data_IF_368898841263
#
_entry.id   IF_368898841263
#
_cell.length_a   1.000
_cell.length_b   1.000
_cell.length_c   1.000
_cell.angle_alpha   90.00
_cell.angle_beta   90.00
_cell.angle_gamma   90.00
#
_symmetry.space_group_name_H-M   'P 1'
#
loop_
_entity.id
_entity.type
_entity.pdbx_description
1 polymer ?
#
# COMPACT_ATOMS: atom_id res chain seq x y z
N UNK A 1 -29.05 -31.97 36.73
CA UNK A 1 -27.42 -32.12 36.92
C UNK A 1 -27.24 -33.04 37.29
N UNK A 2 -27.63 -34.42 37.03
CA UNK A 2 -26.80 -35.65 37.92
C UNK A 2 -26.58 -36.79 36.76
N UNK A 3 -26.66 -36.60 35.45
CA UNK A 3 -26.86 -37.38 34.25
C UNK A 3 -25.92 -37.60 33.23
N UNK A 4 -24.88 -36.23 33.65
CA UNK A 4 -23.61 -36.35 32.78
C UNK A 4 -22.62 -36.59 33.30
N UNK A 5 -22.37 -37.05 34.51
CA UNK A 5 -21.07 -37.53 35.54
C UNK A 5 -20.52 -38.62 35.14
N UNK A 6 -20.92 -39.85 34.97
CA UNK A 6 -20.96 -40.80 34.52
C UNK A 6 -19.96 -41.15 33.36
N UNK A 7 -20.43 -40.67 32.20
CA UNK A 7 -19.65 -41.05 31.05
C UNK A 7 -18.60 -40.09 31.31
N UNK A 8 -18.24 -39.25 31.97
CA UNK A 8 -16.78 -37.92 31.44
C UNK A 8 -15.71 -39.15 32.49
N UNK A 9 -16.05 -40.01 33.26
CA UNK A 9 -15.37 -40.34 34.65
C UNK A 9 -14.47 -41.78 33.40
N UNK A 10 -15.76 -42.01 32.69
CA UNK A 10 -15.11 -43.18 32.18
C UNK A 10 -13.97 -43.02 31.49
N UNK A 11 -14.26 -42.04 30.37
CA UNK A 11 -13.43 -41.49 29.58
C UNK A 11 -11.95 -40.86 30.21
N UNK A 12 -11.97 -40.38 31.27
CA UNK A 12 -11.09 -40.26 32.30
C UNK A 12 -10.14 -41.04 32.57
N UNK A 13 -10.68 -41.99 32.88
CA UNK A 13 -9.85 -43.17 33.50
C UNK A 13 -9.17 -43.68 32.39
N UNK A 14 -10.12 -44.05 31.10
CA UNK A 14 -9.51 -45.15 30.15
C UNK A 14 -8.36 -44.11 29.40
N UNK A 15 -8.36 -42.82 29.27
CA UNK A 15 -6.93 -42.21 29.20
C UNK A 15 -6.10 -42.24 30.05
N UNK A 16 -6.40 -42.09 31.61
CA UNK A 16 -5.25 -42.30 32.38
C UNK A 16 -4.53 -43.91 31.84
N UNK A 17 -5.15 -44.78 31.87
CA UNK A 17 -4.88 -46.38 31.20
C UNK A 17 -4.14 -46.38 30.37
N UNK A 18 -4.47 -45.28 28.97
CA UNK A 18 -3.69 -45.11 27.73
C UNK A 18 -2.43 -43.93 27.93
N UNK A 19 -2.75 -43.60 29.03
CA UNK A 19 -0.77 -42.49 29.67
C UNK A 19 -0.12 -43.63 30.37
N UNK A 20 -1.02 -44.44 30.90
CA UNK A 20 0.08 -45.28 31.99
C UNK A 20 0.64 -46.22 30.90
N UNK A 21 -0.18 -46.53 30.45
CA UNK A 21 0.62 -47.82 29.55
C UNK A 21 1.85 -47.44 28.10
N UNK A 22 1.68 -46.25 27.80
CA UNK A 22 2.42 -45.69 26.91
C UNK A 22 3.62 -45.76 27.56
N UNK A 23 3.67 -44.46 28.95
CA UNK A 23 4.84 -44.77 29.89
C UNK A 23 5.75 -45.72 30.33
N UNK A 24 4.68 -47.21 30.17
CA UNK A 24 5.42 -48.46 30.70
C UNK A 24 5.88 -48.89 29.26
N UNK A 25 5.62 -48.67 28.55
CA UNK A 25 6.00 -49.33 27.30
C UNK A 25 7.61 -48.37 26.49
N UNK A 26 7.55 -47.35 27.01
CA UNK A 26 8.84 -46.35 26.81
C UNK A 26 10.07 -46.86 28.48
N UNK A 27 9.05 -47.38 29.21
CA UNK A 27 10.59 -48.20 30.31
C UNK A 27 11.06 -49.38 29.96
N UNK A 28 9.94 -50.18 28.89
CA UNK A 28 10.34 -51.27 28.96
C UNK A 28 11.28 -51.23 27.27
N UNK A 29 11.29 -50.56 26.30
CA UNK A 29 12.10 -51.36 25.48
C UNK A 29 13.49 -50.38 25.00
N UNK A 30 14.40 -49.78 26.45
CA UNK A 30 15.52 -49.93 26.55
C UNK A 30 15.75 -48.48 25.50
N UNK A 31 14.90 -47.42 24.82
CA UNK A 31 15.75 -46.65 24.06
C UNK A 31 16.21 -45.90 24.77
N UNK A 32 17.52 -46.10 24.86
CA UNK A 32 18.67 -44.94 25.25
C UNK A 32 18.49 -43.49 24.60
N UNK A 33 18.27 -42.06 25.42
CA UNK A 33 18.30 -41.25 25.44
C UNK A 33 19.37 -40.99 24.29
N UNK A 34 19.09 -40.60 22.93
CA UNK A 34 19.82 -40.85 21.73
C UNK A 34 20.03 -39.00 22.34
N UNK A 35 21.95 -38.76 21.82
CA UNK A 35 22.35 -37.47 22.77
C UNK A 35 21.57 -36.45 21.83
N UNK A 36 20.73 -35.53 22.80
CA UNK A 36 20.30 -34.18 21.74
C UNK A 36 21.45 -33.02 20.80
N UNK A 37 21.76 -33.35 19.96
CA UNK A 37 22.39 -32.75 19.40
C UNK A 37 22.12 -31.31 19.96
N UNK A 38 22.63 -30.49 20.15
CA UNK A 38 22.14 -29.17 20.21
C UNK A 38 22.90 -28.73 18.85
N UNK A 39 22.04 -28.62 18.03
CA UNK A 39 22.07 -27.77 16.70
C UNK A 39 21.75 -26.16 17.45
N UNK A 40 23.10 -25.66 17.35
CA UNK A 40 22.87 -23.95 17.40
C UNK A 40 22.09 -23.73 16.23
N UNK A 41 20.96 -23.19 16.69
CA UNK A 41 19.78 -22.77 15.54
C UNK A 41 20.88 -21.04 15.09
N UNK A 42 20.91 -20.96 14.13
CA UNK A 42 21.81 -19.78 13.24
C UNK A 42 21.05 -18.41 13.98
N UNK A 43 22.00 -17.84 14.84
CA UNK A 43 20.82 -16.36 15.43
C UNK A 43 21.11 -15.71 14.15
N UNK A 44 19.22 -15.74 14.00
CA UNK A 44 18.77 -14.32 12.97
C UNK A 44 19.63 -13.29 13.66
N UNK A 45 20.01 -12.45 12.10
CA UNK A 45 20.26 -11.52 12.31
C UNK A 45 19.85 -10.16 12.67
N UNK A 46 20.20 -9.39 13.10
CA UNK A 46 19.05 -7.94 13.52
C UNK A 46 19.13 -7.04 12.81
N UNK A 47 17.99 -6.53 12.12
CA UNK A 47 17.64 -5.65 11.09
C UNK A 47 18.29 -4.68 10.72
N UNK A 48 18.68 -4.50 9.99
CA UNK A 48 19.46 -3.08 9.50
C UNK A 48 18.99 -1.56 10.05
N UNK A 49 19.88 -0.95 10.38
CA UNK A 49 19.01 0.33 10.71
C UNK A 49 18.01 1.26 10.03
N UNK A 50 17.31 1.59 10.51
CA UNK A 50 15.79 2.22 9.70
C UNK A 50 16.81 3.45 8.81
N UNK A 51 16.27 3.90 7.72
CA UNK A 51 15.97 5.01 6.87
C UNK A 51 15.15 5.92 7.52
N UNK A 52 16.11 6.99 7.98
CA UNK A 52 15.23 8.45 8.03
C UNK A 52 15.56 9.39 7.28
N UNK A 53 13.77 10.30 7.51
CA UNK A 53 13.26 11.02 6.49
C UNK A 53 13.21 12.24 7.40
N UNK A 54 13.69 13.37 7.41
CA UNK A 54 13.00 14.87 7.78
C UNK A 54 11.88 15.24 7.19
N UNK A 55 10.92 15.81 7.82
CA UNK A 55 9.38 15.88 7.50
C UNK A 55 9.37 17.14 8.23
N UNK A 56 9.80 18.48 8.69
CA UNK A 56 8.85 19.38 8.87
C UNK A 56 8.93 19.28 10.45
N UNK A 57 9.89 19.30 10.73
CA UNK A 57 9.49 19.11 12.59
C UNK A 57 9.29 17.08 12.98
N UNK A 58 8.95 16.66 11.87
CA UNK A 58 8.78 15.00 12.08
C UNK A 58 10.23 14.27 11.50
N UNK A 59 9.75 12.87 11.85
CA UNK A 59 11.27 12.14 11.77
C UNK A 59 10.65 11.09 11.15
N UNK A 60 10.14 11.10 9.54
CA UNK A 60 9.45 9.25 8.96
C UNK A 60 10.90 8.49 9.08
N UNK A 61 10.16 7.24 9.25
CA UNK A 61 10.86 5.86 8.91
C UNK A 61 10.67 4.91 7.77
N UNK A 62 11.48 4.50 6.68
CA UNK A 62 11.00 4.29 5.68
C UNK A 62 10.75 2.98 6.23
N UNK A 63 9.34 2.43 5.94
CA UNK A 63 9.22 0.88 6.80
C UNK A 63 10.33 -0.33 6.42
N UNK A 64 10.30 -1.21 7.15
CA UNK A 64 11.33 -2.39 6.95
C UNK A 64 10.27 -3.40 5.87
N UNK A 65 11.20 -4.31 4.84
CA UNK A 65 11.10 -5.26 4.12
C UNK A 65 11.30 -5.98 3.40
N UNK A 66 11.28 -6.45 2.03
CA UNK A 66 12.07 -7.24 1.52
C UNK A 66 13.71 -6.30 0.87
N UNK A 67 14.59 -7.16 1.15
CA UNK A 67 15.71 -6.59 0.45
C UNK A 67 15.65 -6.84 -1.58
N UNK A 68 16.11 -6.12 -2.26
CA UNK A 68 16.42 -6.67 -4.07
C UNK A 68 16.45 -8.19 -3.92
N UNK A 69 15.74 -8.81 -5.15
CA UNK A 69 16.12 -10.32 -5.00
C UNK A 69 17.18 -10.24 -5.92
N UNK A 70 18.28 -11.27 -6.00
CA UNK A 70 19.54 -11.18 -6.38
C UNK A 70 19.40 -11.30 -8.66
N UNK A 71 18.19 -11.71 -8.98
CA UNK A 71 18.38 -11.86 -10.19
C UNK A 71 17.40 -10.35 -11.01
N UNK A 72 17.10 -9.85 -9.95
CA UNK A 72 16.83 -8.38 -10.16
C UNK A 72 17.58 -7.49 -10.98
N UNK A 73 17.79 -6.52 -11.51
CA UNK A 73 19.39 -5.78 -12.00
C UNK A 73 19.70 -4.70 -10.90
N UNK A 74 20.50 -4.87 -10.44
CA UNK A 74 21.44 -3.74 -9.30
C UNK A 74 21.01 -2.41 -10.15
N UNK A 75 21.47 -2.11 -11.22
CA UNK A 75 20.84 -0.64 -11.64
C UNK A 75 18.96 -0.63 -11.96
N UNK A 76 18.32 -0.81 -11.20
CA UNK A 76 16.46 -1.01 -11.72
C UNK A 76 16.12 0.51 -11.68
N UNK A 77 16.84 1.27 -11.01
CA UNK A 77 16.22 2.27 -11.70
C UNK A 77 16.14 3.18 -12.65
N UNK A 78 17.69 3.07 -13.39
CA UNK A 78 17.73 3.25 -14.75
C UNK A 78 16.96 2.21 -15.58
N UNK A 79 17.00 0.85 -15.36
CA UNK A 79 16.30 -0.33 -16.33
C UNK A 79 14.66 0.23 -16.03
N UNK A 80 14.17 1.16 -15.24
CA UNK A 80 12.68 1.50 -14.91
C UNK A 80 12.57 2.71 -16.17
N UNK A 81 13.47 3.61 -15.72
CA UNK A 81 13.18 4.87 -16.91
C UNK A 81 13.71 4.64 -18.24
N UNK A 82 13.98 3.48 -18.62
CA UNK A 82 14.48 3.10 -19.90
C UNK A 82 13.27 2.10 -20.23
N UNK A 83 12.41 1.24 -19.81
CA UNK A 83 11.96 0.87 -19.72
C UNK A 83 10.09 2.01 -20.51
N UNK A 84 10.57 2.95 -19.79
CA UNK A 84 9.40 3.73 -19.62
C UNK A 84 9.38 4.85 -20.76
N UNK A 85 10.55 4.75 -21.24
CA UNK A 85 10.70 5.70 -22.36
C UNK A 85 10.93 4.99 -23.58
N UNK A 86 11.37 3.89 -23.68
CA UNK A 86 10.94 2.88 -24.53
C UNK A 86 9.69 2.41 -25.06
N UNK A 87 8.25 2.41 -23.77
CA UNK A 87 7.13 2.11 -24.49
C UNK A 87 6.09 3.74 -24.60
N UNK A 88 7.03 4.56 -24.30
CA UNK A 88 6.54 6.51 -24.54
C UNK A 88 6.07 6.01 -26.30
N UNK A 89 7.47 5.76 -27.29
CA UNK A 89 7.11 5.94 -28.56
C UNK A 89 6.58 4.72 -28.96
N UNK A 90 6.07 3.47 -28.53
CA UNK A 90 5.42 2.82 -28.71
C UNK A 90 3.92 2.85 -28.96
N UNK A 91 3.29 2.04 -29.61
CA UNK A 91 2.11 1.55 -29.27
C UNK A 91 1.41 0.17 -29.57
N UNK A 92 0.35 0.09 -28.92
CA UNK A 92 -0.86 -1.28 -28.84
C UNK A 92 -1.14 -1.58 -30.88
N UNK A 93 -0.94 -2.33 -30.71
CA UNK A 93 -1.32 -2.97 -32.34
C UNK A 93 -3.23 -2.88 -32.31
N UNK A 94 -3.50 -1.77 -32.29
CA UNK A 94 -5.53 -2.05 -32.59
C UNK A 94 -5.82 -3.44 -33.01
N UNK A 95 -5.61 -4.35 -34.29
CA UNK A 95 -6.15 -4.94 -34.83
C UNK A 95 -5.91 -6.37 -34.05
N UNK A 96 -4.49 -6.44 -32.78
CA UNK A 96 -4.70 -7.72 -31.75
C UNK A 96 -5.53 -7.34 -30.74
N UNK A 97 -5.90 -6.26 -30.41
CA UNK A 97 -6.87 -5.99 -29.17
C UNK A 97 -7.93 -6.55 -28.91
N UNK A 98 -7.93 -7.44 -27.95
CA UNK A 98 -9.09 -8.44 -27.53
C UNK A 98 -10.02 -7.59 -26.41
N UNK A 99 -11.16 -7.41 -26.95
CA UNK A 99 -12.67 -6.31 -26.56
C UNK A 99 -13.23 -7.15 -24.78
N UNK A 100 -12.77 -6.55 -23.97
CA UNK A 100 -13.04 -7.13 -22.53
C UNK A 100 -14.40 -7.25 -22.35
N UNK A 101 -15.26 -6.61 -23.51
CA UNK A 101 -17.07 -6.30 -23.87
C UNK A 101 -17.38 -5.79 -24.56
N UNK A 102 -18.69 -6.50 -25.47
CA UNK A 102 -18.93 -6.83 -26.94
C UNK A 102 -19.03 -5.30 -28.03
N UNK A 103 -19.46 -4.18 -26.54
CA UNK A 103 -19.56 -2.72 -27.14
C UNK A 103 -18.13 -1.93 -27.10
N UNK A 104 -17.05 -2.57 -26.95
CA UNK A 104 -16.17 -2.19 -26.90
C UNK A 104 -15.19 -1.34 -28.38
N UNK A 105 -15.18 -0.55 -29.07
CA UNK A 105 -14.83 -0.18 -30.88
C UNK A 105 -13.57 0.12 -30.73
N UNK A 106 -12.89 0.23 -31.54
CA UNK A 106 -11.86 1.54 -31.60
C UNK A 106 -10.83 1.06 -31.06
N UNK A 107 -10.27 1.86 -30.37
CA UNK A 107 -8.96 2.21 -29.52
C UNK A 107 -9.39 1.40 -27.93
N UNK A 108 -11.23 1.56 -27.26
CA UNK A 108 -11.64 1.08 -26.59
C UNK A 108 -11.23 -0.78 -26.03
N UNK A 109 -11.12 -1.43 -27.59
CA UNK A 109 -10.75 -2.93 -27.22
C UNK A 109 -9.40 -2.83 -26.95
N UNK A 110 -8.81 -2.21 -26.73
CA UNK A 110 -7.49 -2.16 -26.26
C UNK A 110 -7.41 -2.12 -24.60
N UNK A 111 -8.78 -1.30 -23.93
CA UNK A 111 -8.74 -1.73 -22.96
C UNK A 111 -8.53 -2.87 -22.06
N UNK A 112 -7.15 -3.27 -21.19
CA UNK A 112 -7.05 -4.29 -20.84
C UNK A 112 -5.93 -5.09 -21.47
N UNK A 113 -5.18 -4.67 -22.19
CA UNK A 113 -4.54 -5.39 -23.21
C UNK A 113 -2.73 -4.22 -23.09
N UNK A 114 -1.80 -4.81 -23.15
CA UNK A 114 -0.59 -4.08 -22.38
C UNK A 114 0.45 -5.00 -23.68
N UNK A 115 1.91 -3.64 -23.63
CA UNK A 115 2.98 -3.60 -23.58
C UNK A 115 3.11 -3.67 -22.86
N UNK A 116 4.44 -4.59 -21.99
CA UNK A 116 5.02 -4.71 -21.13
C UNK A 116 6.84 -4.92 -21.31
N UNK A 117 7.19 -3.67 -20.69
CA UNK A 117 8.78 -3.69 -20.90
C UNK A 117 9.21 -4.82 -19.77
N UNK A 118 10.04 -5.66 -20.00
CA UNK A 118 10.56 -6.42 -18.98
C UNK A 118 12.41 -6.36 -18.79
N UNK A 119 12.73 -6.36 -17.65
CA UNK A 119 14.71 -6.91 -17.71
C UNK A 119 14.69 -7.78 -16.68
N UNK A 120 16.08 -8.46 -17.35
CA UNK A 120 16.94 -9.53 -16.56
C UNK A 120 17.99 -9.19 -15.39
N UNK A 121 18.28 -9.38 -15.30
CA UNK A 121 19.67 -9.65 -14.03
C UNK A 121 20.67 -8.89 -14.80
N UNK A 122 20.74 -8.94 -16.06
CA UNK A 122 22.03 -8.28 -16.68
C UNK A 122 21.96 -6.60 -17.66
N UNK A 123 20.11 -6.35 -17.28
CA UNK A 123 20.21 -4.85 -17.73
C UNK A 123 19.21 -4.85 -18.80
N UNK A 124 19.12 -6.65 -19.56
CA UNK A 124 18.48 -6.32 -20.74
C UNK A 124 17.33 -6.10 -21.23
N UNK A 125 16.88 -5.32 -21.45
CA UNK A 125 15.55 -4.76 -21.60
C UNK A 125 14.89 -5.62 -23.20
N UNK A 126 13.30 -6.17 -22.54
CA UNK A 126 12.67 -7.02 -23.63
C UNK A 126 11.15 -6.24 -23.60
N UNK A 127 10.92 -5.83 -24.48
CA UNK A 127 9.01 -5.70 -24.84
C UNK A 127 8.25 -6.82 -25.26
N UNK A 128 7.14 -7.13 -24.51
CA UNK A 128 6.65 -8.26 -24.53
C UNK A 128 5.23 -8.22 -24.76
N UNK A 129 4.28 -8.21 -25.62
CA UNK A 129 3.23 -8.03 -26.34
C UNK A 129 1.94 -9.27 -25.48
N UNK A 130 1.17 -8.54 -24.68
CA UNK A 130 0.07 -9.14 -23.81
C UNK A 130 -1.04 -8.89 -24.36
N UNK A 131 -1.87 -9.51 -25.04
CA UNK A 131 -3.32 -9.41 -25.88
C UNK A 131 -4.22 -10.56 -25.16
N UNK A 132 -5.33 -10.42 -24.94
CA UNK A 132 -7.02 -10.97 -24.13
C UNK A 132 -6.11 -11.42 -23.11
N UNK A 133 -4.89 -11.07 -22.20
CA UNK A 133 -4.48 -11.90 -21.03
C UNK A 133 -3.23 -13.09 -21.65
N UNK A 134 -2.81 -13.00 -22.72
CA UNK A 134 -1.88 -14.09 -23.99
C UNK A 134 -0.50 -13.25 -23.80
N UNK A 135 0.77 -13.35 -23.75
CA UNK A 135 2.12 -13.22 -24.11
C UNK A 135 2.08 -13.50 -25.85
N UNK A 136 1.89 -12.62 -26.47
CA UNK A 136 2.09 -13.01 -27.94
C UNK A 136 3.26 -12.67 -28.99
N UNK A 137 4.09 -12.05 -28.50
CA UNK A 137 5.73 -11.75 -29.10
C UNK A 137 6.22 -11.30 -28.14
N UNK A 138 7.32 -11.45 -27.73
CA UNK A 138 8.38 -12.32 -28.53
C UNK A 138 8.14 -13.78 -28.03
N UNK A 139 8.43 -14.61 -28.99
CA UNK A 139 7.60 -16.47 -28.69
C UNK A 139 8.72 -16.63 -27.22
N UNK A 140 7.85 -17.52 -26.74
CA UNK A 140 8.97 -17.89 -25.34
C UNK A 140 8.62 -17.39 -23.89
N UNK A 141 8.03 -16.04 -24.13
CA UNK A 141 7.96 -14.99 -23.16
C UNK A 141 6.18 -15.52 -22.32
N UNK A 142 6.03 -15.80 -21.20
CA UNK A 142 4.94 -15.93 -20.53
C UNK A 142 4.56 -14.81 -19.62
N UNK A 143 3.45 -13.84 -19.44
CA UNK A 143 3.34 -13.01 -18.72
C UNK A 143 2.11 -13.75 -17.83
N UNK A 144 2.22 -13.42 -16.30
CA UNK A 144 0.87 -13.52 -15.23
C UNK A 144 0.74 -12.78 -14.29
N UNK A 145 0.13 -12.79 -13.51
CA UNK A 145 -0.03 -11.81 -12.72
C UNK A 145 0.27 -12.03 -11.04
N UNK A 146 0.76 -11.63 -10.14
CA UNK A 146 0.76 -12.15 -9.06
C UNK A 146 -0.22 -12.57 -8.43
N UNK A 147 -1.40 -13.34 -8.37
CA UNK A 147 -2.80 -13.03 -7.88
C UNK A 147 -3.92 -13.34 -9.03
N UNK A 148 -4.72 -14.36 -8.88
CA UNK A 148 -5.57 -14.42 -9.44
C UNK A 148 -6.69 -13.13 -9.74
N UNK A 149 -7.07 -12.74 -10.72
CA UNK A 149 -7.94 -11.58 -11.14
C UNK A 149 -7.27 -10.01 -11.15
N UNK A 150 -5.93 -10.00 -10.82
CA UNK A 150 -4.86 -9.10 -9.96
C UNK A 150 -4.75 -8.34 -11.52
N UNK A 151 -4.58 -8.84 -12.33
CA UNK A 151 -4.25 -8.71 -13.98
C UNK A 151 -5.72 -7.71 -14.65
N UNK A 152 -6.69 -7.41 -13.98
CA UNK A 152 -7.66 -6.56 -14.09
C UNK A 152 -7.21 -5.46 -13.45
N UNK A 153 -6.51 -5.24 -12.58
CA UNK A 153 -5.33 -3.95 -12.25
C UNK A 153 -5.57 -2.51 -13.26
N UNK A 154 -5.57 -2.24 -14.45
CA UNK A 154 -6.01 -1.15 -15.32
C UNK A 154 -4.36 -0.64 -15.48
N UNK A 155 -3.67 0.32 -14.83
CA UNK A 155 -2.37 0.91 -15.52
C UNK A 155 -1.99 -0.04 -14.63
N UNK A 156 -2.36 -0.63 -13.32
CA UNK A 156 -0.71 -0.99 -12.40
C UNK A 156 -1.17 -2.49 -11.77
N UNK A 157 -0.97 -3.69 -13.09
CA UNK A 157 -1.76 -5.10 -12.80
C UNK A 157 -0.13 -5.43 -12.31
N UNK A 158 -0.05 -6.50 -11.03
CA UNK A 158 1.11 -6.82 -11.07
C UNK A 158 2.16 -7.79 -11.63
N UNK A 159 2.10 -7.56 -12.72
CA UNK A 159 2.68 -8.88 -13.75
C UNK A 159 4.23 -9.52 -13.13
N UNK A 160 4.39 -10.34 -13.29
CA UNK A 160 5.26 -11.88 -13.38
C UNK A 160 5.95 -12.33 -15.04
N UNK A 161 6.63 -12.23 -14.85
CA UNK A 161 7.36 -12.99 -16.21
C UNK A 161 7.53 -14.36 -15.78
N UNK A 162 6.78 -15.37 -16.18
CA UNK A 162 6.95 -16.56 -15.73
C UNK A 162 7.79 -17.71 -16.31
N UNK A 163 8.09 -16.78 -17.74
CA UNK A 163 8.87 -17.24 -18.85
C UNK A 163 9.78 -16.45 -19.40
N UNK A 164 10.73 -16.72 -20.08
CA UNK A 164 11.90 -17.44 -18.87
C UNK A 164 11.72 -16.88 -17.41
N UNK A 165 12.31 -17.66 -16.64
CA UNK A 165 12.13 -17.13 -15.40
C UNK A 165 13.46 -15.97 -14.61
N UNK A 166 13.46 -15.27 -13.86
CA UNK A 166 14.70 -13.59 -13.66
C UNK A 166 14.04 -12.38 -14.62
N UNK A 167 13.18 -12.44 -14.92
CA UNK A 167 12.88 -11.24 -15.66
C UNK A 167 11.53 -10.54 -15.03
N UNK A 168 12.09 -9.26 -14.84
CA UNK A 168 11.01 -8.03 -13.93
C UNK A 168 10.46 -7.04 -14.75
N UNK A 169 8.76 -6.99 -14.68
CA UNK A 169 8.07 -6.02 -15.36
C UNK A 169 8.78 -4.38 -14.55
N UNK A 170 8.78 -3.71 -15.67
CA UNK A 170 9.64 -2.40 -15.03
C UNK A 170 8.54 -1.44 -15.86
N UNK A 171 8.02 -1.76 -16.86
CA UNK A 171 6.87 -0.58 -17.12
C UNK A 171 5.77 -0.92 -18.25
N UNK A 172 4.54 -0.85 -18.67
CA UNK A 172 3.56 -1.01 -19.05
C UNK A 172 3.20 0.00 -19.95
N UNK A 173 2.87 -0.48 -21.13
CA UNK A 173 1.73 0.57 -21.64
C UNK A 173 0.30 -0.13 -22.40
N UNK A 174 -0.52 0.59 -22.01
CA UNK A 174 -1.95 0.14 -21.80
C UNK A 174 -3.15 1.50 -22.67
N UNK A 175 -3.97 1.03 -22.80
CA UNK A 175 -5.59 1.76 -23.60
C UNK A 175 -5.93 2.41 -22.13
N UNK A 176 -6.05 3.83 -22.08
CA UNK A 176 -7.18 4.29 -20.81
C UNK A 176 -8.36 4.79 -21.05
N UNK A 177 -9.12 5.66 -20.41
CA UNK A 177 -10.01 6.72 -20.74
C UNK A 177 -9.79 7.64 -20.78
N UNK A 178 -10.28 8.51 -21.83
CA UNK A 178 -9.56 9.55 -21.75
C UNK A 178 -10.18 10.77 -22.69
N UNK A 179 -9.59 11.46 -23.30
CA UNK A 179 -9.51 12.74 -24.20
C UNK A 179 -9.34 12.18 -25.81
N UNK A 180 -8.54 11.96 -26.07
CA UNK A 180 -8.12 10.87 -27.09
C UNK A 180 -9.37 10.14 -28.29
N UNK A 181 -8.55 9.89 -29.26
CA UNK A 181 -9.72 8.89 -30.21
C UNK A 181 -10.28 8.19 -29.49
N UNK A 182 -11.71 7.90 -29.82
CA UNK A 182 -12.56 7.73 -29.55
C UNK A 182 -12.79 7.32 -28.16
N UNK A 183 -12.02 8.44 -27.34
CA UNK A 183 -12.54 8.58 -25.89
C UNK A 183 -11.44 8.14 -24.75
N UNK A 184 -10.23 7.36 -25.49
CA UNK A 184 -9.25 6.35 -25.08
C UNK A 184 -7.79 7.34 -25.74
N UNK A 185 -6.92 7.27 -24.05
CA UNK A 185 -5.36 8.05 -24.18
C UNK A 185 -4.93 6.75 -24.34
N UNK A 186 -3.46 6.70 -25.04
CA UNK A 186 -1.91 5.57 -23.97
C UNK A 186 -1.58 6.16 -22.44
N UNK A 187 -1.45 5.16 -21.97
CA UNK A 187 -0.62 5.29 -20.66
C UNK A 187 0.68 4.55 -20.84
N UNK A 188 1.40 5.09 -19.96
CA UNK A 188 2.62 4.72 -19.57
C UNK A 188 3.08 4.45 -18.44
N UNK A 189 3.08 2.85 -17.83
CA UNK A 189 3.21 3.25 -15.84
C UNK A 189 4.32 2.20 -15.73
N UNK A 190 4.48 2.28 -14.31
CA UNK A 190 5.46 1.12 -14.01
C UNK A 190 4.38 0.23 -12.54
N UNK A 191 3.91 -0.47 -12.81
CA UNK A 191 2.77 -1.55 -12.30
C UNK A 191 3.96 -1.85 -10.92
N UNK A 192 3.32 -2.32 -9.87
CA UNK A 192 3.87 -2.96 -8.76
C UNK A 192 4.19 -4.30 -9.29
N UNK A 193 5.05 -4.95 -8.69
CA UNK A 193 5.62 -6.03 -8.24
C UNK A 193 6.37 -6.56 -7.18
N UNK A 194 6.54 -7.40 -6.79
CA UNK A 194 7.24 -7.96 -5.43
C UNK A 194 8.87 -7.71 -5.76
N UNK A 195 8.99 -7.78 -6.88
CA UNK A 195 10.11 -7.90 -7.83
C UNK A 195 10.92 -6.26 -7.75
N UNK A 196 10.05 -5.55 -7.80
CA UNK A 196 10.28 -4.06 -7.43
C UNK A 196 9.97 -3.52 -6.62
N UNK A 197 9.49 -4.22 -5.19
CA UNK A 197 9.77 -3.91 -3.88
C UNK A 197 11.26 -4.21 -3.38
N UNK A 198 11.81 -3.34 -3.57
CA UNK A 198 13.04 -2.65 -2.97
C UNK A 198 13.24 -1.65 -1.62
N UNK A 199 14.13 -1.14 -0.90
CA UNK A 199 14.36 -0.47 0.53
C UNK A 199 14.73 1.11 -0.62
N UNK A 200 14.96 0.92 -1.88
CA UNK A 200 15.28 1.98 -2.19
C UNK A 200 14.54 2.84 -3.03
N UNK A 201 13.46 2.09 -3.69
CA UNK A 201 11.90 2.59 -4.22
C UNK A 201 11.07 2.46 -3.10
N UNK A 202 11.06 2.25 -1.62
CA UNK A 202 10.11 2.95 -0.91
C UNK A 202 10.69 3.81 -0.14
N UNK A 203 12.03 4.09 -0.25
CA UNK A 203 12.38 5.20 0.22
C UNK A 203 12.59 6.29 -0.49
N UNK A 204 11.79 6.25 -2.12
CA UNK A 204 11.81 7.49 -2.90
C UNK A 204 10.57 7.51 -3.15
N UNK A 205 9.62 6.56 -2.54
CA UNK A 205 8.47 6.80 -2.85
C UNK A 205 7.93 7.84 -1.34
N UNK A 206 8.79 7.80 -0.52
CA UNK A 206 8.44 8.10 0.65
C UNK A 206 8.95 9.58 0.76
N UNK A 207 10.14 9.89 0.59
CA UNK A 207 10.80 11.28 0.02
C UNK A 207 10.18 11.95 -1.39
N UNK A 208 9.20 11.25 -2.20
CA UNK A 208 8.29 11.96 -3.14
C UNK A 208 7.50 12.77 -2.12
N UNK A 209 6.89 11.84 -1.43
CA UNK A 209 5.84 12.29 -0.41
C UNK A 209 5.88 13.24 0.15
N UNK A 210 7.22 13.24 1.24
CA UNK A 210 7.32 14.19 1.62
C UNK A 210 7.64 15.47 0.95
N UNK A 211 7.81 15.27 -0.37
CA UNK A 211 8.48 16.81 -1.38
C UNK A 211 7.12 17.77 -1.55
N UNK A 212 6.01 16.43 -2.23
CA UNK A 212 4.98 16.73 -2.30
C UNK A 212 4.26 17.45 -1.41
N UNK A 213 4.33 16.97 -0.27
CA UNK A 213 3.58 17.65 0.82
C UNK A 213 3.94 19.19 1.34
N UNK A 214 4.92 19.18 1.59
CA UNK A 214 5.80 19.88 1.95
C UNK A 214 5.97 21.18 0.72
N UNK A 215 5.80 20.85 -0.12
CA UNK A 215 5.81 22.10 -1.37
C UNK A 215 4.11 22.66 -0.97
N UNK A 216 3.14 21.63 -0.95
CA UNK A 216 1.66 22.43 -0.76
C UNK A 216 1.89 23.47 0.46
N UNK A 217 1.94 22.54 1.59
CA UNK A 217 2.26 23.36 2.75
C UNK A 217 2.74 24.38 2.89
N UNK A 218 3.91 24.66 2.65
CA UNK A 218 5.03 25.80 2.37
C UNK A 218 3.77 26.77 1.09
N UNK A 219 3.57 26.62 0.69
CA UNK A 219 2.85 27.00 -0.44
C UNK A 219 1.44 27.97 0.13
N UNK A 220 0.62 27.02 0.99
CA UNK A 220 -0.62 27.44 1.87
C UNK A 220 0.07 28.28 3.22
N UNK A 221 0.91 28.16 3.45
CA UNK A 221 1.70 29.25 4.97
C UNK A 221 1.80 30.32 4.16
N UNK A 222 2.84 30.27 2.76
CA UNK A 222 3.03 31.34 2.25
C UNK A 222 1.97 32.40 1.48
N UNK A 223 1.01 32.24 1.04
CA UNK A 223 -0.26 32.59 0.60
C UNK A 223 -1.04 33.03 2.05
N UNK A 224 -0.82 32.39 3.22
CA UNK A 224 -1.74 33.00 4.19
C UNK A 224 -2.94 32.73 4.25
N UNK A 225 -3.21 31.32 3.55
CA UNK A 225 -4.49 30.73 4.05
C UNK A 225 -4.84 30.30 5.35
N UNK A 226 -5.78 31.28 5.90
CA UNK A 226 -6.38 31.31 7.49
C UNK A 226 -7.31 30.35 7.59
N UNK A 227 -7.05 29.97 8.69
CA UNK A 227 -8.36 29.19 9.35
C UNK A 227 -9.86 29.51 9.01
N UNK A 228 -10.54 28.75 8.60
CA UNK A 228 -11.97 29.83 8.69
C UNK A 228 -12.82 29.44 9.77
N UNK A 229 -12.20 28.57 10.90
CA UNK A 229 -12.84 28.04 11.76
C UNK A 229 -12.43 28.68 13.33
N UNK A 230 -11.02 28.92 12.89
CA UNK A 230 -9.99 29.17 14.77
C UNK A 230 -9.44 30.53 14.39
N UNK A 231 -10.06 31.17 14.90
CA UNK A 231 -8.70 32.69 14.56
C UNK A 231 -7.75 32.67 14.92
N UNK A 232 -6.77 33.61 14.36
CA UNK A 232 -5.60 34.00 13.92
C UNK A 232 -4.86 32.70 13.67
N UNK A 233 -5.49 31.56 13.04
CA UNK A 233 -4.49 30.85 12.81
C UNK A 233 -4.64 30.24 11.15
N UNK A 234 -3.75 29.39 10.73
CA UNK A 234 -3.39 28.80 9.00
C UNK A 234 -3.79 27.51 9.65
N UNK A 235 -4.53 27.24 8.02
CA UNK A 235 -5.40 25.47 7.64
C UNK A 235 -4.07 24.90 7.86
N UNK A 236 -2.51 24.86 7.64
CA UNK A 236 -1.19 24.18 7.89
C UNK A 236 -1.34 24.59 9.62
N UNK A 237 -1.55 24.84 10.05
CA UNK A 237 -1.43 24.46 11.80
C UNK A 237 -2.07 22.85 12.12
N UNK A 238 -3.12 22.51 10.91
CA UNK A 238 -4.27 21.41 11.56
C UNK A 238 -3.83 20.21 10.75
N UNK A 239 -3.64 20.43 8.95
CA UNK A 239 -2.81 19.94 8.17
C UNK A 239 -1.62 20.10 8.33
N UNK A 240 -1.55 19.23 9.22
CA UNK A 240 0.19 18.82 9.36
C UNK A 240 1.18 17.39 8.24
N UNK A 241 2.39 18.30 8.25
CA UNK A 241 2.54 17.01 7.26
C UNK A 241 2.62 15.74 7.45
N UNK A 242 2.53 14.86 8.65
CA UNK A 242 2.63 13.67 9.26
C UNK A 242 1.48 13.25 8.92
N UNK A 243 -0.05 13.92 9.19
CA UNK A 243 -1.28 13.64 9.28
C UNK A 243 -1.33 13.76 7.33
N UNK A 244 -1.14 14.89 6.56
CA UNK A 244 -1.44 14.43 5.16
C UNK A 244 -0.80 13.22 4.50
N UNK A 245 0.30 13.02 5.23
CA UNK A 245 1.20 11.62 4.74
C UNK A 245 0.91 10.52 4.93
N UNK A 246 0.24 10.51 6.37
CA UNK A 246 -0.20 9.45 6.63
C UNK A 246 -1.97 9.05 6.09
N UNK A 247 -2.91 10.04 6.06
CA UNK A 247 -4.08 10.15 4.83
C UNK A 247 -3.51 9.57 3.82
N UNK A 248 -2.81 9.98 3.03
CA UNK A 248 -2.71 9.52 1.36
C UNK A 248 -2.21 8.12 1.39
N UNK A 249 -1.53 7.65 2.26
CA UNK A 249 -1.68 6.39 2.47
C UNK A 249 -2.15 5.19 2.80
N UNK A 250 -3.37 6.15 3.58
CA UNK A 250 -4.41 5.36 4.28
C UNK A 250 -5.34 5.08 2.83
N UNK A 251 -5.38 5.91 2.23
CA UNK A 251 -6.25 5.85 1.44
C UNK A 251 -5.87 4.90 0.01
N UNK A 252 -4.50 4.68 -0.55
CA UNK A 252 -4.21 4.22 -1.34
C UNK A 252 -3.96 2.50 -0.65
N UNK A 253 -4.20 2.32 0.11
CA UNK A 253 -4.33 0.89 0.88
C UNK A 253 -5.53 -0.38 0.16
N UNK A 254 -5.35 -0.97 -0.08
CA UNK A 254 -6.16 -1.60 -1.02
C UNK A 254 -7.29 -2.64 0.03
N UNK A 255 -7.44 -2.77 0.90
CA UNK A 255 -8.39 -3.32 1.95
C UNK A 255 -8.73 -2.97 3.12
N UNK A 256 -9.47 -2.02 3.93
CA UNK A 256 -9.64 -1.55 5.14
C UNK A 256 -9.68 -2.94 6.22
N UNK A 257 -10.65 -4.20 5.35
CA UNK A 257 -10.74 -5.27 6.45
C UNK A 257 -9.76 -5.74 6.48
N UNK A 258 -9.11 -5.89 5.10
CA UNK A 258 -7.68 -7.21 5.05
C UNK A 258 -6.69 -6.49 6.18
N UNK A 259 -6.32 -4.77 5.81
CA UNK A 259 -5.49 -4.59 6.65
C UNK A 259 -5.87 -4.57 8.03
N UNK A 260 -7.18 -4.30 8.78
CA UNK A 260 -6.96 -4.38 10.05
C UNK A 260 -7.35 -5.64 10.77
N UNK A 261 -7.72 -6.76 9.90
CA UNK A 261 -7.71 -8.21 10.49
C UNK A 261 -6.34 -9.08 10.20
N UNK A 262 -5.21 -7.89 9.11
CA UNK A 262 -4.07 -8.70 8.64
C UNK A 262 -3.18 -8.78 10.03
N UNK A 263 -1.63 -9.61 9.85
CA UNK A 263 -0.94 -9.30 10.89
C UNK A 263 -0.27 -8.11 10.52
N UNK A 264 1.19 -8.02 10.81
CA UNK A 264 2.04 -6.75 10.84
C UNK A 264 2.53 -6.82 9.03
N UNK A 265 3.09 -8.27 8.91
CA UNK A 265 3.98 -8.15 7.77
C UNK A 265 2.95 -8.12 6.28
N UNK A 266 1.69 -8.23 6.28
CA UNK A 266 0.62 -7.93 5.06
C UNK A 266 -0.31 -6.59 5.51
N UNK A 267 0.02 -6.59 6.22
CA UNK A 267 0.14 -4.65 6.66
C UNK A 267 1.13 -3.79 5.94
N UNK A 268 2.54 -4.11 6.48
CA UNK A 268 3.85 -4.23 5.10
C UNK A 268 3.35 -3.98 4.10
N UNK A 269 3.60 -5.13 3.56
CA UNK A 269 3.38 -5.18 2.05
C UNK A 269 2.28 -4.55 1.54
N UNK A 270 0.96 -4.07 2.20
CA UNK A 270 0.24 -3.18 1.81
C UNK A 270 0.76 -1.58 1.64
N UNK A 271 1.66 -1.08 2.25
CA UNK A 271 2.60 0.15 2.73
C UNK A 271 3.43 -0.26 1.97
N UNK A 272 4.45 -0.78 1.68
CA UNK A 272 5.06 -1.40 1.26
C UNK A 272 4.96 -1.09 -0.37
N UNK A 273 3.95 -1.41 -0.65
CA UNK A 273 3.47 -1.61 -2.40
C UNK A 273 2.79 0.32 -2.52
N UNK A 274 2.02 0.63 -1.76
CA UNK A 274 1.70 2.09 -1.76
C UNK A 274 2.87 2.86 -2.32
N UNK A 275 4.35 2.88 -1.32
CA UNK A 275 5.42 3.61 -1.57
C UNK A 275 6.14 3.22 -2.55
N UNK A 276 6.66 1.96 -3.13
CA UNK A 276 7.21 1.63 -4.21
C UNK A 276 6.10 1.94 -5.24
N UNK A 277 5.23 2.23 -5.55
CA UNK A 277 3.87 2.65 -6.39
C UNK A 277 4.35 4.71 -6.81
N UNK A 278 4.61 4.78 -5.27
CA UNK A 278 4.59 6.52 -5.52
C UNK A 278 6.34 6.63 -5.91
N UNK A 279 6.85 5.33 -5.38
CA UNK A 279 8.71 5.97 -5.39
C UNK A 279 8.60 5.72 -7.49
N UNK A 280 8.18 5.14 -8.29
CA UNK A 280 7.92 4.56 -9.31
C UNK A 280 7.78 5.23 -10.71
N UNK A 281 6.45 6.17 -10.02
CA UNK A 281 5.63 7.15 -10.84
C UNK A 281 5.58 8.29 -10.37
N UNK A 282 5.55 8.57 -9.31
CA UNK A 282 5.77 10.09 -8.86
C UNK A 282 4.58 10.55 -8.83
N UNK A 283 4.85 11.63 -9.66
CA UNK A 283 3.09 12.50 -9.94
C UNK A 283 2.35 11.62 -10.71
N UNK A 284 3.02 10.92 -11.57
CA UNK A 284 1.64 9.64 -11.71
C UNK A 284 1.15 9.01 -10.71
N UNK A 285 1.15 8.54 -10.27
CA UNK A 285 0.83 7.69 -9.23
C UNK A 285 -0.21 7.52 -8.76
N UNK A 286 -1.20 7.15 -9.15
CA UNK A 286 -2.77 6.90 -8.10
C UNK A 286 -3.77 8.19 -9.78
N UNK A 287 -3.07 8.27 -10.35
CA UNK A 287 -3.37 9.42 -11.29
C UNK A 287 -5.16 8.80 -12.25
N UNK A 288 -5.34 7.75 -12.10
CA UNK A 288 -5.63 6.97 -12.90
C UNK A 288 -6.94 6.34 -12.04
N UNK A 289 -6.95 6.42 -10.41
CA UNK A 289 -7.66 5.80 -9.68
C UNK A 289 -8.93 6.89 -9.31
N UNK A 290 -9.89 5.63 -9.44
CA UNK A 290 -11.21 6.45 -9.45
C UNK A 290 -12.15 5.70 -8.85
N UNK A 291 -12.97 5.58 -7.97
CA UNK A 291 -13.80 5.05 -6.85
C UNK A 291 -15.14 5.31 -7.47
N UNK A 292 -16.29 4.59 -6.88
CA UNK A 292 -17.65 4.29 -7.32
C UNK A 292 -18.31 5.44 -7.31
N UNK A 293 -18.04 6.14 -5.75
CA UNK A 293 -18.18 7.38 -5.71
C UNK A 293 -17.56 9.16 -6.28
N UNK A 294 -17.01 8.54 -7.09
CA UNK A 294 -15.96 9.45 -8.21
C UNK A 294 -15.09 9.90 -6.82
N UNK A 295 -14.50 9.46 -6.03
CA UNK A 295 -13.37 9.72 -5.52
C UNK A 295 -12.15 9.22 -6.47
N UNK A 296 -11.22 10.28 -6.56
CA UNK A 296 -10.15 10.05 -7.37
C UNK A 296 -8.81 10.90 -7.19
N UNK A 297 -7.57 10.18 -7.73
CA UNK A 297 -6.47 10.71 -7.34
C UNK A 297 -5.79 10.27 -5.81
N UNK A 298 -4.51 10.92 -5.65
CA UNK A 298 -3.71 10.45 -4.46
C UNK A 298 -4.59 10.85 -2.92
N UNK A 299 -5.59 11.51 -3.09
CA UNK A 299 -6.17 11.71 -1.92
C UNK A 299 -7.36 11.19 -1.93
N UNK A 300 -8.18 10.38 -2.84
CA UNK A 300 -9.20 10.15 -2.92
C UNK A 300 -10.53 10.90 -2.55
N UNK A 301 -10.09 11.83 -3.15
CA UNK A 301 -11.16 13.23 -2.97
C UNK A 301 -12.26 12.99 -3.74
N UNK A 302 -13.42 13.16 -3.63
CA UNK A 302 -15.08 13.49 -4.23
C UNK A 302 -15.02 14.60 -4.74
N UNK A 303 -16.08 14.91 -6.30
CA UNK A 303 -15.58 16.19 -6.16
C UNK A 303 -16.56 17.23 -5.93
N UNK A 304 -17.98 17.16 -5.07
CA UNK A 304 -18.48 17.56 -4.08
C UNK A 304 -18.07 18.34 -3.37
N UNK A 305 -17.54 17.48 -2.72
CA UNK A 305 -16.46 18.35 -0.72
C UNK A 305 -14.97 18.94 -2.10
N UNK A 306 -14.02 18.47 -2.79
CA UNK A 306 -13.43 19.39 -3.40
C UNK A 306 -14.17 20.96 -4.04
N UNK A 307 -15.19 20.97 -4.27
CA UNK A 307 -15.89 22.70 -4.88
C UNK A 307 -16.14 22.91 -3.53
N UNK A 308 -16.56 22.61 -2.52
CA UNK A 308 -16.95 23.44 -1.64
C UNK A 308 -15.52 23.94 -0.75
N UNK A 309 -14.64 23.06 -0.85
CA UNK A 309 -13.43 23.66 -0.22
C UNK A 309 -12.44 24.87 -1.05
N UNK A 310 -12.73 24.47 -2.37
CA UNK A 310 -12.02 25.65 -3.03
C UNK A 310 -13.15 27.01 -2.96
N UNK A 311 -14.35 26.99 -2.84
CA UNK A 311 -15.75 28.17 -2.57
C UNK A 311 -14.79 28.72 -1.23
N UNK A 312 -14.43 27.82 -0.09
CA UNK A 312 -14.33 28.38 1.35
C UNK A 312 -12.93 28.78 1.20
N UNK A 313 -11.98 28.38 0.34
CA UNK A 313 -10.58 28.27 0.54
C UNK A 313 -9.86 29.39 -0.48
N UNK A 314 -10.32 30.57 -0.76
CA UNK A 314 -10.04 30.95 -2.48
C UNK A 314 -8.55 31.32 -2.20
N UNK A 315 -8.17 31.76 -1.00
CA UNK A 315 -6.46 32.09 -1.64
C UNK A 315 -5.92 30.75 -1.71
N UNK A 316 -6.13 29.50 -1.30
CA UNK A 316 -5.84 28.04 -1.41
C UNK A 316 -5.64 27.96 -2.57
N UNK A 317 -6.02 28.60 -3.92
CA UNK A 317 -6.19 29.05 -5.38
C UNK A 317 -5.78 27.21 -5.79
N UNK A 318 -7.05 26.87 -5.58
CA UNK A 318 -7.76 25.01 -6.16
C UNK A 318 -8.22 25.57 -7.85
N UNK A 319 -7.43 24.83 -8.46
CA UNK A 319 -8.27 24.82 -9.86
C UNK A 319 -9.68 24.55 -10.14
N UNK A 320 -10.12 25.55 -11.23
CA UNK A 320 -11.74 25.32 -11.80
C UNK A 320 -11.97 24.08 -11.93
N UNK A 321 -10.81 23.32 -12.99
CA UNK A 321 -11.12 21.91 -13.58
C UNK A 321 -11.20 21.20 -12.07
N UNK A 322 -12.41 20.43 -11.70
CA UNK A 322 -12.60 19.49 -10.54
C UNK A 322 -11.74 18.19 -10.98
N UNK A 323 -11.58 17.52 -11.55
CA UNK A 323 -10.94 16.49 -11.66
C UNK A 323 -9.39 16.20 -12.07
N UNK A 324 -9.25 17.58 -12.85
CA UNK A 324 -7.90 18.30 -12.17
C UNK A 324 -7.36 18.48 -11.53
N UNK A 325 -8.36 19.47 -10.38
CA UNK A 325 -7.73 19.34 -8.68
C UNK A 325 -7.40 18.38 -8.01
N UNK A 326 -8.00 17.40 -8.54
CA UNK A 326 -8.16 15.84 -7.64
C UNK A 326 -7.71 15.33 -7.76
N UNK A 327 -6.85 15.15 -9.24
CA UNK A 327 -5.60 14.42 -9.95
C UNK A 327 -4.34 14.85 -9.95
N UNK A 328 -4.23 16.22 -9.87
CA UNK A 328 -2.99 16.62 -9.51
C UNK A 328 -2.35 16.75 -8.21
N UNK A 329 -1.31 16.32 -7.90
CA UNK A 329 -1.24 15.50 -6.39
C UNK A 329 -0.75 17.10 -5.66
N UNK A 330 -0.22 18.23 -6.21
CA UNK A 330 0.36 19.27 -5.58
C UNK A 330 -1.33 19.91 -4.98
N UNK A 331 -2.42 20.34 -5.73
CA UNK A 331 -3.76 20.82 -6.04
C UNK A 331 -4.74 19.82 -4.99
N UNK A 332 -4.31 18.48 -5.27
CA UNK A 332 -5.17 17.66 -3.97
C UNK A 332 -4.59 17.58 -2.80
N UNK A 333 -3.15 17.70 -2.39
CA UNK A 333 -2.64 18.40 -1.07
C UNK A 333 -3.19 19.36 -0.21
N UNK A 334 -3.10 20.38 -1.25
CA UNK A 334 -3.62 21.92 -0.99
C UNK A 334 -4.87 21.40 -0.32
N UNK A 335 -6.35 20.79 -1.12
CA UNK A 335 -7.11 20.46 -0.83
C UNK A 335 -7.20 19.52 0.90
N UNK A 336 -6.46 18.45 0.92
CA UNK A 336 -6.42 18.22 1.85
C UNK A 336 -6.02 18.74 3.37
N UNK A 337 -5.20 19.59 3.17
CA UNK A 337 -4.83 20.55 3.70
C UNK A 337 -6.12 21.43 4.31
N UNK A 338 -6.37 22.11 3.72
CA UNK A 338 -8.00 23.04 3.82
C UNK A 338 -9.20 21.77 4.25
N UNK A 339 -9.26 20.72 3.74
CA UNK A 339 -10.16 20.02 4.44
C UNK A 339 -10.08 19.89 6.01
N UNK A 340 -8.49 19.73 6.52
CA UNK A 340 -8.55 19.58 7.69
C UNK A 340 -9.17 20.13 8.74
N UNK A 341 -9.08 21.71 8.30
CA UNK A 341 -9.43 23.10 8.84
C UNK A 341 -10.98 22.81 8.29
N UNK A 342 -11.52 21.97 7.53
CA UNK A 342 -12.92 22.57 7.33
C UNK A 342 -13.54 21.78 8.52
N UNK A 343 -13.05 20.66 9.46
CA UNK A 343 -13.52 19.39 9.85
C UNK A 343 -14.15 20.21 11.65
N UNK A 344 -13.19 21.53 11.81
CA UNK A 344 -13.85 22.41 12.71
C UNK A 344 -15.42 22.85 12.61
N UNK A 345 -15.85 22.74 11.57
CA UNK A 345 -17.71 23.45 11.38
C UNK A 345 -18.31 22.55 12.25
N UNK A 346 -18.21 21.38 12.88
CA UNK A 346 -19.11 21.10 13.65
C UNK A 346 -18.94 20.96 15.15
N UNK A 347 -17.35 21.10 15.77
CA UNK A 347 -16.99 21.35 16.92
C UNK A 347 -16.97 22.83 17.15
N UNK A 348 -18.03 23.39 17.52
CA UNK A 348 -18.71 24.63 18.10
C UNK A 348 -18.58 25.26 19.29
N UNK A 349 -18.99 24.04 20.21
CA UNK A 349 -18.52 23.86 21.56
C UNK A 349 -17.33 24.52 22.19
N UNK A 350 -17.07 25.20 22.90
CA UNK A 350 -15.67 25.49 24.01
C UNK A 350 -14.72 24.22 24.16
N UNK A 351 -15.88 23.97 25.06
CA UNK A 351 -15.00 22.76 25.57
C UNK A 351 -14.47 21.75 24.69
N UNK A 352 -15.27 21.19 23.84
CA UNK A 352 -14.49 20.03 22.71
C UNK A 352 -13.25 20.96 21.61
N UNK A 353 -13.84 22.18 21.72
CA UNK A 353 -12.85 22.72 20.50
C UNK A 353 -11.49 23.20 21.53
N UNK A 354 -11.56 23.15 22.69
CA UNK A 354 -10.35 23.53 23.50
C UNK A 354 -9.46 21.76 23.38
N UNK A 355 -10.33 21.05 24.12
CA UNK A 355 -9.78 19.87 23.68
C UNK A 355 -8.70 19.31 22.49
N UNK A 356 -9.58 19.21 21.65
CA UNK A 356 -9.01 18.73 20.44
C UNK A 356 -7.49 19.75 19.79
N UNK A 357 -7.76 21.05 20.00
CA UNK A 357 -6.38 22.02 20.44
C UNK A 357 -5.40 21.80 21.15
N UNK A 358 -5.94 21.30 22.34
CA UNK A 358 -4.69 20.89 23.22
C UNK A 358 -3.85 19.75 22.92
N UNK A 359 -5.35 18.85 22.24
CA UNK A 359 -4.93 17.13 21.93
C UNK A 359 -4.63 16.98 20.38
N UNK A 360 -3.44 16.87 19.79
CA UNK A 360 -3.28 17.02 18.87
C UNK A 360 -3.09 15.83 18.30
N UNK A 361 -2.93 14.31 18.73
CA UNK A 361 -3.62 13.39 18.33
C UNK A 361 -4.77 12.60 18.17
N UNK A 362 -5.62 13.30 18.95
CA UNK A 362 -6.86 13.04 19.27
C UNK A 362 -7.69 14.02 18.15
N UNK A 363 -7.26 14.95 18.16
CA UNK A 363 -7.43 16.37 17.21
C UNK A 363 -7.30 15.16 15.37
N UNK A 364 -6.09 14.81 15.13
CA UNK A 364 -5.93 13.92 14.19
C UNK A 364 -6.93 13.00 13.97
N UNK A 365 -7.03 12.41 14.58
CA UNK A 365 -7.84 10.85 14.74
C UNK A 365 -8.99 11.05 14.50
N UNK A 366 -9.97 12.19 14.64
CA UNK A 366 -10.83 12.63 14.71
C UNK A 366 -11.13 13.52 13.39
N UNK A 367 -10.00 14.32 12.69
CA UNK A 367 -9.96 14.43 11.51
C UNK A 367 -10.18 13.89 10.54
N UNK A 368 -9.00 12.61 10.46
CA UNK A 368 -9.26 11.37 9.69
C UNK A 368 -9.93 10.76 10.10
N UNK A 369 -11.23 10.11 10.38
CA UNK A 369 -12.35 9.65 10.77
C UNK A 369 -13.72 10.75 9.84
N UNK A 370 -13.06 11.76 10.05
CA UNK A 370 -14.23 13.10 9.27
C UNK A 370 -13.79 13.12 7.58
N UNK A 371 -12.88 12.60 7.93
CA UNK A 371 -12.47 12.49 5.95
C UNK A 371 -12.86 11.58 5.27
N UNK A 372 -13.09 10.19 6.24
CA UNK A 372 -13.53 9.06 5.45
C UNK A 372 -15.35 9.34 5.73
N UNK A 373 -15.79 9.47 6.95
CA UNK A 373 -17.36 9.06 7.18
C UNK A 373 -17.92 10.53 7.54
N UNK A 374 -17.80 11.83 6.78
CA UNK A 374 -18.36 13.28 7.53
C UNK A 374 -18.05 13.01 8.73
N UNK A 375 -17.69 14.59 9.18
CA UNK A 375 -17.50 14.79 10.73
C UNK A 375 -18.53 15.21 11.37
N UNK A 376 -19.60 15.29 11.06
CA UNK A 376 -20.77 15.29 12.07
C UNK A 376 -21.43 13.70 12.00
N UNK A 377 -20.65 12.64 11.33
CA UNK A 377 -20.63 11.73 11.62
C UNK A 377 -20.16 11.30 12.94
N UNK A 378 -18.87 11.80 12.75
CA UNK A 378 -17.58 11.31 14.03
C UNK A 378 -18.13 12.37 15.51
N UNK A 379 -18.72 13.58 15.03
CA UNK A 379 -19.72 13.89 16.43
C UNK A 379 -20.85 13.53 17.36
N UNK A 380 -21.41 12.76 16.07
CA UNK A 380 -22.64 12.41 16.83
C UNK A 380 -22.32 10.83 17.40
N UNK A 381 -21.29 10.28 17.02
CA UNK A 381 -20.56 8.90 17.37
C UNK A 381 -19.85 9.54 19.02
N UNK A 382 -18.99 10.40 19.14
CA UNK A 382 -18.54 10.33 20.34
C UNK A 382 -19.66 11.31 21.10
N UNK A 383 -20.82 12.12 21.06
CA UNK A 383 -21.94 12.12 21.72
C UNK A 383 -22.12 10.73 22.09
N UNK A 384 -22.77 10.08 21.41
CA UNK A 384 -23.45 8.49 21.88
C UNK A 384 -22.76 7.87 22.49
N UNK A 385 -21.21 7.45 22.40
CA UNK A 385 -20.47 6.04 22.88
C UNK A 385 -19.93 6.80 23.68
N UNK A 386 -18.60 8.09 23.71
CA UNK A 386 -17.72 8.51 24.48
C UNK A 386 -16.70 7.83 24.37
N UNK A 387 -16.00 7.61 25.14
CA UNK A 387 -14.60 7.36 24.82
C UNK A 387 -14.59 5.84 23.89
N UNK A 388 -15.73 5.31 23.98
CA UNK A 388 -15.31 4.06 23.33
C UNK A 388 -16.34 4.42 21.98
N UNK A 389 -15.99 5.29 21.48
CA UNK A 389 -16.88 5.77 20.05
C UNK A 389 -16.30 5.43 18.90
N UNK A 390 -15.19 4.52 18.92
CA UNK A 390 -13.92 3.83 18.17
C UNK A 390 -14.54 2.42 17.90
N UNK A 391 -15.09 2.00 19.44
CA UNK A 391 -15.47 0.33 19.18
C UNK A 391 -16.32 0.13 18.53
N UNK A 392 -16.01 -1.48 18.27
CA UNK A 392 -17.29 -2.17 17.50
C UNK A 392 -18.78 -2.13 18.61
N UNK A 393 -18.49 -1.59 19.35
CA UNK A 393 -19.93 -1.23 20.37
C UNK A 393 -20.59 -0.17 19.86
N UNK A 394 -19.70 1.00 19.54
CA UNK A 394 -20.66 2.46 19.05
C UNK A 394 -21.05 1.75 17.48
N UNK A 395 -22.15 1.74 17.72
CA UNK A 395 -23.14 1.41 15.89
C UNK A 395 -23.23 3.22 15.73
N UNK A 396 -23.21 4.11 15.76
CA UNK A 396 -23.09 5.21 15.42
C UNK A 396 -21.81 5.31 14.46
N UNK A 397 -20.62 5.13 14.58
CA UNK A 397 -20.00 5.15 13.63
C UNK A 397 -19.79 4.15 12.89
N UNK A 398 -19.69 4.14 11.48
CA UNK A 398 -19.75 3.18 10.38
C UNK A 398 -18.30 2.32 11.04
N UNK A 399 -18.99 1.06 9.86
CA UNK A 399 -17.73 0.18 10.18
C UNK A 399 -16.37 0.26 9.13
N UNK A 400 -16.67 0.88 8.17
CA UNK A 400 -16.06 1.26 7.31
C UNK A 400 -14.84 2.47 8.21
N UNK A 401 -14.93 3.53 8.46
CA UNK A 401 -14.51 4.35 9.29
C UNK A 401 -13.44 3.94 10.37
N UNK A 402 -14.15 2.55 11.47
CA UNK A 402 -13.47 2.13 12.40
C UNK A 402 -12.42 1.53 12.07
N UNK A 403 -12.34 0.54 10.57
CA UNK A 403 -11.18 0.09 10.35
C UNK A 403 -9.91 0.90 9.43
N UNK A 404 -10.59 2.31 8.91
CA UNK A 404 -9.87 3.04 8.47
C UNK A 404 -9.08 4.18 9.39
N UNK A 405 -9.46 3.75 10.48
CA UNK A 405 -8.64 4.29 11.88
C UNK A 405 -7.59 3.34 12.57
N UNK A 406 -8.10 1.91 12.26
CA UNK A 406 -6.65 1.08 12.70
C UNK A 406 -6.08 1.13 11.49
N UNK A 407 -5.74 1.59 9.90
CA UNK A 407 -5.07 1.59 8.92
C UNK A 407 -4.72 3.05 9.23
N UNK A 408 -4.96 3.96 9.59
CA UNK A 408 -4.33 5.11 10.25
C UNK A 408 -3.38 5.19 11.23
N UNK A 409 -3.82 4.72 12.34
CA UNK A 409 -2.77 4.63 13.65
C UNK A 409 -1.91 4.14 12.87
N UNK A 410 -1.93 2.85 12.74
CA UNK A 410 -0.94 1.53 12.25
C UNK A 410 0.19 2.29 11.29
N UNK A 411 -0.83 2.93 10.47
CA UNK A 411 0.63 3.77 9.34
C UNK A 411 1.44 4.59 9.92
N UNK A 412 0.74 5.70 10.80
CA UNK A 412 1.40 6.73 11.78
C UNK A 412 2.27 6.29 12.65
N UNK A 413 2.12 5.14 13.17
CA UNK A 413 2.78 4.57 14.37
C UNK A 413 4.01 4.06 13.28
N UNK A 414 4.13 3.03 12.37
CA UNK A 414 5.36 2.59 11.62
C UNK A 414 5.78 3.44 11.08
N UNK A 415 5.64 4.63 10.42
CA UNK A 415 6.35 5.55 10.04
C UNK A 415 6.78 6.83 10.74
N UNK A 416 5.99 7.20 12.01
CA UNK A 416 6.54 8.42 12.67
C UNK A 416 6.79 8.39 14.41
N UNK A 417 6.35 6.43 14.66
CA UNK A 417 6.74 6.18 16.30
C UNK A 417 7.57 5.16 16.12
N UNK A 418 9.55 6.00 16.53
CA UNK A 418 10.23 4.58 16.89
C UNK A 418 9.69 3.44 17.75
N UNK A 419 9.32 3.53 18.88
CA UNK A 419 8.81 2.48 19.55
C UNK A 419 7.83 1.61 18.97
N UNK A 420 6.92 1.62 18.58
CA UNK A 420 5.87 1.25 17.65
C UNK A 420 6.62 0.51 16.80
N UNK A 421 7.26 0.88 15.99
CA UNK A 421 8.14 0.51 14.54
C UNK A 421 9.27 -0.59 15.28
N UNK A 422 9.92 -0.18 16.19
CA UNK A 422 10.54 -1.54 16.51
C UNK A 422 9.72 -2.78 16.90
N UNK A 423 8.68 -2.41 17.85
CA UNK A 423 7.56 -3.96 17.77
C UNK A 423 6.87 -4.37 16.19
N UNK A 424 7.11 -3.46 15.51
CA UNK A 424 6.47 -4.29 14.02
C UNK A 424 7.79 -4.53 13.59
N UNK A 425 9.04 -4.16 13.21
CA UNK A 425 10.18 -5.25 12.96
C UNK A 425 10.39 -6.55 13.76
N UNK A 426 10.27 -6.35 15.18
CA UNK A 426 10.76 -7.48 15.96
C UNK A 426 9.38 -8.38 15.70
N UNK A 427 8.06 -8.51 15.66
CA UNK A 427 7.38 -9.39 14.94
C UNK A 427 7.42 -9.83 13.41
N UNK A 428 8.03 -9.01 12.59
CA UNK A 428 8.07 -8.93 11.15
C UNK A 428 9.57 -9.78 10.74
N UNK A 429 10.79 -9.44 10.94
CA UNK A 429 11.71 -9.84 10.60
C UNK A 429 12.13 -10.90 10.41
N UNK A 430 12.19 -12.05 11.58
CA UNK A 430 12.60 -12.88 11.28
C UNK A 430 11.86 -13.47 10.02
N UNK A 431 10.41 -13.62 9.60
CA UNK A 431 9.65 -13.69 8.33
C UNK A 431 10.02 -13.38 7.43
N UNK A 432 10.82 -11.79 6.86
CA UNK A 432 11.53 -10.88 5.96
C UNK A 432 12.58 -11.89 5.62
N UNK A 433 13.58 -12.35 6.74
CA UNK A 433 14.91 -12.70 6.84
C UNK A 433 15.14 -14.09 6.36
N UNK A 434 14.18 -14.80 6.73
CA UNK A 434 13.77 -16.24 6.30
C UNK A 434 13.52 -16.53 4.93
N UNK A 435 12.36 -15.93 4.45
CA UNK A 435 11.88 -15.35 3.10
C UNK A 435 12.70 -14.78 2.01
N UNK A 436 13.95 -14.13 2.45
CA UNK A 436 15.32 -13.78 1.88
C UNK A 436 16.00 -14.77 1.67
N UNK A 437 16.18 -15.47 2.72
CA UNK A 437 17.29 -16.53 2.35
C UNK A 437 16.79 -17.54 1.39
N UNK A 438 15.86 -18.17 1.57
CA UNK A 438 15.09 -18.85 0.53
C UNK A 438 15.17 -18.72 -1.04
N UNK A 439 14.75 -17.18 -1.22
CA UNK A 439 15.01 -17.04 -2.20
C UNK A 439 16.13 -16.68 -2.61
N UNK A 440 17.56 -16.60 -2.10
CA UNK A 440 18.49 -16.92 -2.34
C UNK A 440 18.99 -18.20 -2.57
N UNK A 441 18.59 -18.96 -2.09
CA UNK A 441 18.64 -20.73 -1.70
C UNK A 441 18.29 -20.90 -3.20
N UNK A 442 17.05 -20.46 -3.86
CA UNK A 442 16.64 -20.87 -4.78
C UNK A 442 17.36 -20.24 -6.07
N UNK A 443 17.55 -18.88 -6.08
CA UNK A 443 18.51 -18.45 -7.17
C UNK A 443 19.76 -19.12 -7.28
N UNK A 444 20.52 -19.79 -6.29
CA UNK A 444 21.97 -20.40 -6.15
C UNK A 444 21.76 -21.27 -7.59
N UNK A 445 20.38 -22.42 -6.99
CA UNK A 445 20.04 -23.43 -7.31
C UNK A 445 19.83 -23.50 -9.12
N UNK A 446 19.05 -22.24 -9.50
CA UNK A 446 19.11 -22.25 -10.96
C UNK A 446 19.84 -21.74 -11.50
N UNK A 447 20.88 -20.82 -10.83
CA UNK A 447 21.86 -20.39 -11.69
C UNK A 447 23.53 -21.32 -11.65
N UNK A 448 23.51 -22.57 -10.61
CA UNK A 448 24.16 -23.83 -11.09
C UNK A 448 23.93 -24.66 -12.11
N UNK A 449 22.41 -24.54 -12.01
CA UNK A 449 21.61 -25.39 -13.78
C UNK A 449 21.85 -25.15 -14.74
N UNK A 450 21.84 -23.49 -14.64
CA UNK A 450 22.38 -22.84 -16.25
C UNK A 450 23.65 -23.04 -16.65
N UNK A 451 24.45 -22.46 -15.47
CA UNK A 451 25.92 -22.59 -15.59
C UNK A 451 25.76 -24.21 -16.23
N UNK A 452 25.25 -25.34 -15.53
CA UNK A 452 25.85 -26.63 -15.91
C UNK A 452 25.15 -27.05 -17.73
N UNK A 453 23.98 -26.21 -17.84
CA UNK A 453 23.72 -26.59 -19.29
C UNK A 453 24.27 -26.06 -20.16
N UNK A 454 24.99 -24.69 -19.61
CA UNK A 454 25.88 -24.03 -20.52
C UNK A 454 27.57 -24.62 -20.94
N UNK A 455 28.03 -25.63 -20.09
CA UNK A 455 29.51 -26.42 -20.56
C UNK A 455 29.13 -27.35 -20.76
N UNK A 456 28.11 -27.84 -21.22
CA UNK A 456 27.77 -29.30 -21.73
C UNK A 456 27.42 -28.81 -23.40
#
# INVERSE_FOLDING_TARGET
>A
MRRYFKPLLLVLAILAIVMLGQKVVHKLMGLDEEPVVSHSIPSIPLPPPPRQIEVDGYVAYVPPGSARLLDVPKNLVDAVAEGKELLTSKRLNQAQCVPSHALQLGWKRCIGDYLVAAVNETGKLQVVDVYGGESTSPSGFSVTCERDGACDGGVNPPFIISSPPGWTAVAVRTAVHGDGPDGVDGAVYVPYSTRLDTPAFREAGLMYLRDAVLAAYYEMRAKDVRSQFIEGRLVTDFGTPDHIITLILTEQMWSDTWFAKGADLERLQMLDRALVTLGLNRWKSFSYTKSWADARGIGQIVGTPYKAIREQYPRADLPKDDVWGRVDHHNAIKTMIAHTDAEWWTFREDSQREFYLANTWERQLVFAAGYNANIATVKRAITACGDSWRDESCKTLPTETRLYLVKYEWIHGVLFDPAFRAQVEKNTWPTIYEAHKAVQADYARRHDVATAQATN
#
